data_IF_724510737530
#
_entry.id   IF_724510737530
#
_cell.length_a   1.000
_cell.length_b   1.000
_cell.length_c   1.000
_cell.angle_alpha   90.00
_cell.angle_beta   90.00
_cell.angle_gamma   90.00
#
_symmetry.space_group_name_H-M   'P 1'
#
loop_
_entity.id
_entity.type
_entity.pdbx_description
1 polymer ?
#
# COMPACT_ATOMS: atom_id res chain seq x y z
N UNK A 1 -2.60 -3.20 24.77
CA UNK A 1 -1.52 -3.04 25.41
C UNK A 1 -2.40 -2.63 27.00
N UNK A 2 -1.51 -3.05 28.53
CA UNK A 2 -2.50 -2.46 29.63
C UNK A 2 -0.83 -2.88 30.40
N UNK A 3 -1.25 -1.94 31.14
CA UNK A 3 0.31 -1.66 32.66
C UNK A 3 0.70 -3.21 33.30
N UNK A 4 1.75 -3.56 33.18
CA UNK A 4 2.66 -4.45 33.39
C UNK A 4 2.86 -5.72 32.42
N UNK A 5 2.37 -5.33 30.78
CA UNK A 5 2.44 -6.03 29.80
C UNK A 5 3.51 -5.56 29.45
N UNK A 6 4.52 -6.99 28.70
CA UNK A 6 6.13 -6.57 28.56
C UNK A 6 5.53 -6.61 27.23
N UNK A 7 6.63 -5.68 26.25
CA UNK A 7 6.42 -5.21 24.83
C UNK A 7 7.92 -5.44 24.53
N UNK A 8 8.03 -5.55 23.12
CA UNK A 8 9.51 -5.38 23.06
C UNK A 8 9.08 -3.50 22.05
N UNK A 9 10.35 -3.63 22.21
CA UNK A 9 10.14 -1.33 21.34
C UNK A 9 11.55 -1.40 21.32
N UNK A 10 11.89 -0.80 20.09
CA UNK A 10 13.26 -0.22 19.48
C UNK A 10 14.50 -1.22 19.71
N UNK A 11 15.46 -1.01 20.71
CA UNK A 11 16.51 -1.65 20.98
C UNK A 11 16.43 -2.57 22.06
N UNK A 12 15.25 -3.00 22.68
CA UNK A 12 14.64 -3.67 23.53
C UNK A 12 13.56 -4.40 24.00
N UNK A 13 12.95 -4.95 25.37
CA UNK A 13 12.47 -5.05 25.68
C UNK A 13 11.97 -4.23 26.86
N UNK A 14 11.08 -3.51 27.00
CA UNK A 14 10.61 -2.79 27.92
C UNK A 14 9.04 -3.07 28.77
N UNK A 15 8.67 -3.05 29.79
CA UNK A 15 7.23 -3.10 30.63
C UNK A 15 6.33 -1.67 30.68
N UNK A 16 4.96 -2.04 30.18
CA UNK A 16 4.28 -0.66 29.80
C UNK A 16 4.05 -0.49 31.62
N UNK A 17 4.45 1.10 31.67
CA UNK A 17 4.16 1.41 32.95
C UNK A 17 2.93 2.18 33.42
N UNK A 18 2.65 3.02 32.11
CA UNK A 18 1.40 3.63 31.83
C UNK A 18 0.72 3.55 30.54
N UNK A 19 -0.29 3.44 30.23
CA UNK A 19 -1.14 3.74 29.04
C UNK A 19 -1.68 5.18 28.75
N UNK A 20 -1.71 5.97 27.90
CA UNK A 20 -2.22 6.98 27.49
C UNK A 20 -4.26 7.09 27.78
N UNK A 21 -4.72 8.19 27.96
CA UNK A 21 -6.14 7.76 28.32
C UNK A 21 -7.13 7.56 26.89
N UNK A 22 -6.45 7.58 25.70
CA UNK A 22 -7.15 7.39 24.52
C UNK A 22 -6.26 6.17 23.95
N UNK A 23 -5.69 5.52 24.77
CA UNK A 23 -4.66 3.87 23.82
C UNK A 23 -3.82 4.27 23.19
N UNK A 24 -3.18 5.46 22.48
CA UNK A 24 -2.87 5.86 21.61
C UNK A 24 -0.86 5.80 21.59
N UNK A 25 -0.35 6.29 22.57
CA UNK A 25 0.85 6.07 23.26
C UNK A 25 1.07 5.27 24.69
N UNK A 26 2.00 4.75 24.89
CA UNK A 26 2.21 4.13 26.41
C UNK A 26 4.03 4.20 26.72
N UNK A 27 3.85 4.95 28.19
CA UNK A 27 4.45 4.59 28.79
C UNK A 27 5.46 3.14 28.83
N UNK A 28 6.83 3.16 28.47
CA UNK A 28 7.85 1.73 28.22
C UNK A 28 8.67 2.29 29.66
N UNK A 29 8.96 1.24 30.35
CA UNK A 29 10.60 1.58 31.56
C UNK A 29 11.26 0.14 30.68
N UNK A 30 12.19 0.58 29.78
CA UNK A 30 13.23 -0.66 29.30
C UNK A 30 14.03 -1.55 30.74
N UNK A 31 13.50 -3.14 30.24
CA UNK A 31 14.40 -3.50 31.13
C UNK A 31 15.97 -3.45 31.58
N UNK A 32 16.75 -3.22 30.27
CA UNK A 32 18.13 -2.99 30.05
C UNK A 32 18.64 -1.80 30.66
N UNK A 33 17.80 -0.47 30.66
CA UNK A 33 18.53 0.46 31.16
C UNK A 33 17.33 1.39 32.27
N UNK A 34 16.52 0.44 32.91
CA UNK A 34 15.27 1.01 33.32
C UNK A 34 14.90 2.74 33.24
N UNK A 35 15.43 3.15 32.23
CA UNK A 35 14.98 4.52 31.96
C UNK A 35 12.86 4.26 30.97
N UNK A 36 12.37 5.54 31.50
CA UNK A 36 10.98 5.42 30.89
C UNK A 36 10.54 6.20 29.60
N UNK A 37 10.15 6.06 28.78
CA UNK A 37 9.85 6.65 27.45
C UNK A 37 8.62 6.15 27.01
N UNK A 38 7.77 7.61 26.21
CA UNK A 38 6.71 7.37 25.75
C UNK A 38 7.21 6.37 24.52
N UNK A 39 5.65 5.94 23.62
CA UNK A 39 5.93 5.29 22.44
C UNK A 39 4.86 5.65 22.07
N UNK A 40 4.05 5.42 20.68
CA UNK A 40 3.39 5.34 20.00
C UNK A 40 2.75 3.82 19.85
N UNK A 41 1.81 3.51 20.38
CA UNK A 41 1.45 2.22 20.51
C UNK A 41 1.55 0.73 19.17
N UNK A 42 1.73 1.72 17.90
CA UNK A 42 1.37 1.46 16.72
C UNK A 42 3.02 1.70 16.43
N UNK A 43 4.06 1.88 17.28
CA UNK A 43 5.74 2.21 17.34
C UNK A 43 6.17 0.59 17.48
N UNK A 44 5.12 0.40 18.74
CA UNK A 44 5.46 -0.91 19.61
C UNK A 44 4.96 -2.36 19.75
N UNK A 45 4.52 -2.46 18.04
CA UNK A 45 3.99 -3.56 17.56
C UNK A 45 5.70 -4.29 16.86
N UNK A 46 6.06 -5.23 17.54
CA UNK A 46 7.16 -5.49 16.54
C UNK A 46 6.16 -6.22 14.96
N UNK A 47 6.49 -6.05 14.03
CA UNK A 47 6.42 -6.74 12.86
C UNK A 47 7.42 -7.86 13.30
N UNK A 48 6.82 -8.80 13.18
CA UNK A 48 7.28 -10.02 13.39
C UNK A 48 8.10 -10.41 11.74
N UNK A 49 9.38 -10.61 12.02
CA UNK A 49 10.36 -10.42 10.86
C UNK A 49 9.58 -11.60 9.84
N UNK A 50 8.99 -12.31 10.00
CA UNK A 50 8.54 -13.82 8.92
C UNK A 50 7.13 -12.66 8.44
N UNK A 51 7.59 -13.14 7.18
CA UNK A 51 6.57 -13.07 6.49
C UNK A 51 6.15 -14.12 5.78
N UNK A 52 5.96 -14.80 6.32
CA UNK A 52 5.28 -16.48 6.27
C UNK A 52 3.96 -16.30 6.52
N UNK A 53 3.34 -15.13 5.35
CA UNK A 53 1.73 -15.08 5.25
C UNK A 53 1.21 -16.23 4.54
N UNK A 54 0.20 -16.98 5.64
CA UNK A 54 -0.64 -18.05 5.54
C UNK A 54 -1.83 -17.53 4.16
N UNK A 55 -1.61 -18.51 3.29
CA UNK A 55 -2.84 -18.28 1.91
C UNK A 55 -4.20 -18.07 2.67
N UNK A 56 -4.54 -18.78 4.20
CA UNK A 56 -5.86 -19.15 4.25
C UNK A 56 -6.50 -17.95 5.34
N UNK A 57 -5.40 -16.98 5.62
CA UNK A 57 -5.90 -15.78 5.99
C UNK A 57 -6.46 -14.21 5.68
N UNK A 58 -6.34 -14.66 4.43
CA UNK A 58 -7.11 -14.11 3.04
C UNK A 58 -8.33 -14.38 2.44
N UNK A 59 -8.85 -13.42 2.08
CA UNK A 59 -9.81 -14.05 1.35
C UNK A 59 -9.88 -14.73 -0.03
N UNK A 60 -10.53 -15.63 0.12
CA UNK A 60 -10.53 -17.00 -1.17
C UNK A 60 -9.81 -16.18 -2.08
N UNK A 61 -10.36 -15.57 -2.51
CA UNK A 61 -9.77 -15.31 -4.24
C UNK A 61 -8.83 -14.82 -4.14
N UNK A 62 -8.08 -14.00 -3.19
CA UNK A 62 -6.86 -13.14 -3.08
C UNK A 62 -5.40 -14.00 -2.52
N UNK A 63 -5.28 -15.75 -2.47
CA UNK A 63 -5.14 -16.19 -1.70
C UNK A 63 -3.68 -16.70 -2.32
N UNK A 64 -3.64 -15.87 -3.90
CA UNK A 64 -2.35 -16.41 -4.51
C UNK A 64 -1.60 -15.20 -4.59
N UNK A 65 -0.18 -15.17 -4.04
CA UNK A 65 0.70 -13.56 -4.08
C UNK A 65 1.80 -14.37 -4.22
N UNK A 66 3.03 -13.51 -4.47
CA UNK A 66 4.46 -13.06 -3.95
C UNK A 66 4.92 -13.10 -2.71
N UNK A 67 5.60 -13.17 -2.02
CA UNK A 67 6.23 -12.57 -0.43
C UNK A 67 7.70 -12.37 -0.55
N UNK A 68 8.05 -11.09 -0.58
CA UNK A 68 9.51 -11.85 0.28
C UNK A 68 9.89 -10.21 1.40
N UNK A 69 10.85 -10.98 2.35
CA UNK A 69 11.45 -10.15 3.13
C UNK A 69 12.34 -8.95 2.91
N UNK A 70 12.22 -8.45 3.64
CA UNK A 70 13.41 -7.09 3.62
C UNK A 70 14.41 -8.14 3.98
N UNK A 71 15.92 -7.49 3.36
CA UNK A 71 17.35 -7.96 3.84
C UNK A 71 17.54 -7.94 5.82
N UNK A 72 16.98 -7.19 5.84
CA UNK A 72 17.23 -6.07 7.35
C UNK A 72 15.67 -6.12 7.92
N UNK A 73 15.27 -5.36 7.84
CA UNK A 73 13.76 -5.25 8.84
C UNK A 73 12.68 -4.97 8.12
N UNK A 74 11.02 -5.38 8.30
CA UNK A 74 10.27 -4.96 7.23
C UNK A 74 9.62 -4.46 8.28
N UNK A 75 10.13 -2.50 8.16
CA UNK A 75 9.07 -1.55 8.93
C UNK A 75 7.96 -1.22 8.03
N UNK A 76 8.16 -1.81 6.52
CA UNK A 76 7.28 -1.05 5.54
C UNK A 76 7.10 -2.26 4.83
N UNK A 77 5.68 -2.35 4.40
CA UNK A 77 4.84 -3.32 3.40
C UNK A 77 4.53 -2.58 1.74
N UNK A 78 5.31 -3.21 0.74
CA UNK A 78 4.82 -2.52 -0.34
C UNK A 78 3.84 -3.92 -0.83
N UNK A 79 2.38 -3.16 -1.46
CA UNK A 79 1.22 -4.43 -1.82
C UNK A 79 1.45 -3.75 -3.10
N UNK A 80 1.62 -4.99 -4.03
CA UNK A 80 1.35 -4.83 -5.58
C UNK A 80 0.26 -5.21 -6.09
N UNK A 81 -0.40 -4.79 -6.87
CA UNK A 81 -1.41 -4.71 -7.82
C UNK A 81 -1.18 -5.06 -9.05
N UNK A 82 -1.38 -5.58 -10.01
CA UNK A 82 -0.51 -5.88 -11.30
C UNK A 82 -1.83 -5.18 -12.47
N UNK A 83 -1.45 -5.08 -13.34
CA UNK A 83 -2.17 -4.79 -14.73
C UNK A 83 -3.65 -5.90 -15.19
N UNK A 84 -4.29 -5.49 -15.67
CA UNK A 84 -5.22 -5.66 -16.91
C UNK A 84 -4.26 -7.01 -17.45
N UNK A 85 -4.50 -8.33 -17.00
CA UNK A 85 -3.53 -9.41 -17.89
C UNK A 85 -2.69 -9.95 -17.89
N UNK A 86 -1.85 -9.34 -16.95
CA UNK A 86 -0.99 -9.81 -16.21
C UNK A 86 -1.00 -10.71 -14.81
N UNK A 87 0.22 -11.13 -14.23
CA UNK A 87 -0.25 -11.45 -12.88
C UNK A 87 0.93 -11.03 -12.03
N UNK A 88 0.61 -11.56 -10.81
CA UNK A 88 1.44 -10.98 -9.64
C UNK A 88 3.03 -11.14 -10.15
N UNK A 89 3.61 -11.82 -10.80
CA UNK A 89 4.91 -12.52 -10.96
C UNK A 89 5.97 -11.05 -11.42
N UNK A 90 5.41 -10.38 -12.42
CA UNK A 90 6.06 -9.47 -13.11
C UNK A 90 5.90 -8.02 -12.35
N UNK A 91 5.15 -7.64 -11.30
CA UNK A 91 4.89 -6.84 -10.50
C UNK A 91 6.04 -7.23 -9.43
N UNK A 92 5.85 -8.53 -8.86
CA UNK A 92 6.55 -8.70 -7.52
C UNK A 92 8.24 -8.65 -8.10
N UNK A 93 8.82 -8.95 -9.45
CA UNK A 93 9.72 -8.26 -10.23
C UNK A 93 10.40 -7.26 -9.85
N UNK A 94 9.66 -6.30 -10.54
CA UNK A 94 9.48 -4.97 -10.35
C UNK A 94 9.92 -4.66 -9.10
N UNK A 95 9.03 -4.73 -7.82
CA UNK A 95 9.49 -4.25 -6.48
C UNK A 95 10.52 -4.94 -6.21
N UNK A 96 11.13 -5.60 -6.60
CA UNK A 96 12.54 -6.45 -6.30
C UNK A 96 13.56 -5.51 -6.86
N UNK A 97 13.34 -5.39 -8.12
CA UNK A 97 14.19 -4.25 -8.79
C UNK A 97 14.08 -2.98 -7.59
N UNK A 98 13.56 -2.41 -7.43
CA UNK A 98 13.29 -1.25 -6.44
C UNK A 98 14.70 -1.05 -5.41
N UNK A 99 14.40 -2.08 -4.65
CA UNK A 99 15.32 -2.36 -3.55
C UNK A 99 15.23 -1.37 -2.30
N UNK A 100 13.93 -1.42 -1.79
CA UNK A 100 13.73 -0.39 -1.10
C UNK A 100 13.97 -1.09 0.35
N UNK A 101 14.39 -0.14 1.33
CA UNK A 101 15.15 -0.39 2.73
C UNK A 101 14.08 -0.70 3.02
N UNK A 102 14.55 -1.55 3.96
CA UNK A 102 13.28 -1.78 5.14
C UNK A 102 12.48 -2.53 5.24
N UNK A 103 11.85 -2.46 3.98
CA UNK A 103 10.68 -3.13 3.12
C UNK A 103 10.26 -4.33 2.62
N UNK A 104 9.15 -4.98 3.35
CA UNK A 104 8.70 -6.06 2.48
C UNK A 104 8.26 -5.87 1.64
N UNK A 105 8.19 -7.00 0.45
CA UNK A 105 7.06 -7.09 -0.85
C UNK A 105 6.45 -7.93 -0.71
N UNK A 106 4.30 -7.50 -1.38
CA UNK A 106 3.61 -8.73 -1.22
C UNK A 106 3.00 -7.94 -2.72
N UNK A 107 3.27 -9.14 -3.72
CA UNK A 107 1.83 -9.05 -5.01
C UNK A 107 1.47 -10.14 -4.73
N UNK A 108 0.30 -9.63 -5.41
CA UNK A 108 -1.45 -10.13 -5.58
C UNK A 108 -1.49 -10.69 -6.75
N UNK A 109 -1.98 -11.63 -6.83
CA UNK A 109 -3.09 -12.00 -8.19
C UNK A 109 -4.14 -11.70 -7.78
N UNK A 110 -4.87 -10.94 -9.29
CA UNK A 110 -5.94 -10.39 -9.20
C UNK A 110 -7.06 -12.25 -9.45
N UNK A 111 -8.22 -11.59 -8.81
CA UNK A 111 -8.84 -13.06 -8.69
C UNK A 111 -9.69 -13.76 -9.95
N UNK A 112 -9.80 -12.94 -11.33
CA UNK A 112 -10.45 -13.26 -12.43
C UNK A 112 -9.38 -13.38 -13.61
N UNK A 113 -9.34 -14.87 -13.69
CA UNK A 113 -8.46 -15.50 -14.98
C UNK A 113 -8.86 -15.16 -15.86
N UNK A 114 -8.42 -14.29 -17.25
CA UNK A 114 -8.88 -13.86 -18.25
C UNK A 114 -8.74 -15.26 -19.20
N UNK A 115 -10.12 -15.37 -20.57
CA UNK A 115 -9.99 -16.61 -21.43
C UNK A 115 -8.57 -16.52 -21.93
N UNK A 116 -8.38 -17.79 -22.34
CA UNK A 116 -7.55 -18.24 -23.71
C UNK A 116 -5.78 -17.97 -22.70
N UNK A 117 -6.06 -17.66 -21.33
CA UNK A 117 -4.74 -17.80 -20.36
C UNK A 117 -3.59 -16.19 -20.43
N UNK A 118 -4.85 -15.39 -20.74
CA UNK A 118 -4.27 -14.07 -20.97
C UNK A 118 -4.00 -13.02 -19.86
N UNK A 119 -3.20 -14.09 -18.60
CA UNK A 119 -3.36 -13.43 -17.71
C UNK A 119 -4.91 -13.42 -16.39
N UNK A 120 -5.05 -12.29 -15.60
CA UNK A 120 -5.82 -12.10 -14.58
C UNK A 120 -6.34 -10.36 -14.76
N UNK A 121 -7.55 -10.58 -13.89
CA UNK A 121 -8.42 -8.90 -14.27
C UNK A 121 -8.71 -9.25 -12.74
N UNK A 122 -8.66 -7.52 -12.12
CA UNK A 122 -9.05 -7.52 -10.40
C UNK A 122 -11.12 -7.15 -10.73
N UNK A 123 -11.63 -7.01 -11.90
CA UNK A 123 -13.06 -6.53 -11.99
C UNK A 123 -13.24 -6.59 -13.24
N UNK A 124 -14.30 -6.77 -13.56
CA UNK A 124 -15.20 -7.25 -15.16
C UNK A 124 -14.99 -5.88 -15.82
N UNK A 125 -13.53 -5.99 -17.11
CA UNK A 125 -12.94 -5.31 -17.65
C UNK A 125 -12.73 -5.06 -19.01
N UNK A 126 -13.72 -6.07 -19.40
CA UNK A 126 -14.22 -6.51 -21.25
C UNK A 126 -15.87 -6.11 -21.55
N UNK A 127 -15.77 -5.79 -22.93
CA UNK A 127 -16.96 -5.50 -23.36
C UNK A 127 -17.75 -7.00 -23.90
N UNK A 128 -18.60 -6.94 -24.63
CA UNK A 128 -19.46 -8.25 -25.32
C UNK A 128 -18.80 -8.34 -26.42
N UNK A 129 -17.94 -7.73 -27.06
CA UNK A 129 -16.76 -7.74 -28.13
C UNK A 129 -15.44 -8.61 -27.56
N UNK A 130 -15.23 -8.07 -26.52
CA UNK A 130 -13.68 -8.65 -25.56
C UNK A 130 -12.84 -7.19 -25.31
N UNK A 131 -12.94 -6.04 -26.10
CA UNK A 131 -12.24 -4.74 -25.86
C UNK A 131 -12.35 -4.14 -25.09
N UNK A 132 -11.07 -3.88 -24.33
CA UNK A 132 -11.21 -3.19 -22.75
C UNK A 132 -11.93 -2.07 -22.64
N UNK A 133 -12.69 -2.01 -21.17
CA UNK A 133 -13.47 -1.14 -21.39
C UNK A 133 -12.90 0.32 -20.79
N UNK A 134 -12.76 1.27 -21.35
CA UNK A 134 -12.21 2.66 -21.16
C UNK A 134 -12.30 3.27 -19.64
N UNK A 135 -11.76 4.05 -19.01
CA UNK A 135 -11.83 4.65 -17.38
C UNK A 135 -12.56 5.76 -18.11
N UNK A 136 -13.62 5.82 -17.34
CA UNK A 136 -14.58 6.85 -17.18
C UNK A 136 -16.17 7.11 -18.11
N UNK A 137 -15.98 5.39 -18.67
CA UNK A 137 -16.88 5.19 -19.10
C UNK A 137 -17.53 3.98 -18.35
N UNK A 138 -19.20 4.50 -17.99
CA UNK A 138 -19.73 3.74 -17.40
C UNK A 138 -20.33 2.35 -17.14
N UNK A 139 -20.09 1.40 -16.18
CA UNK A 139 -20.24 -0.04 -17.12
C UNK A 139 -20.76 -0.97 -15.44
N UNK A 140 -22.06 -1.55 -15.87
CA UNK A 140 -22.60 -1.97 -14.94
C UNK A 140 -22.18 -3.32 -14.07
N UNK A 141 -21.57 -4.10 -14.87
CA UNK A 141 -20.79 -5.17 -14.44
C UNK A 141 -19.54 -4.90 -13.92
N UNK A 142 -18.61 -3.92 -14.30
CA UNK A 142 -17.63 -3.57 -13.87
C UNK A 142 -17.39 -2.74 -12.48
N UNK A 143 -19.04 -2.13 -12.55
CA UNK A 143 -19.10 -1.29 -11.36
C UNK A 143 -19.25 -2.09 -9.69
N UNK A 144 -20.17 -3.27 -10.39
CA UNK A 144 -20.39 -3.80 -9.55
C UNK A 144 -19.51 -5.39 -8.88
N UNK A 145 -18.84 -5.68 -9.98
CA UNK A 145 -17.52 -6.66 -9.86
C UNK A 145 -16.32 -6.11 -8.51
N UNK A 146 -16.16 -4.37 -8.92
CA UNK A 146 -15.53 -3.47 -8.13
C UNK A 146 -15.73 -2.96 -6.75
N UNK A 147 -17.10 -3.06 -6.90
CA UNK A 147 -17.97 -3.11 -5.06
C UNK A 147 -17.65 -4.78 -4.69
N UNK A 148 -17.66 -5.46 -5.19
CA UNK A 148 -17.33 -7.22 -4.86
C UNK A 148 -16.02 -7.22 -4.34
N UNK A 149 -15.07 -6.65 -5.01
CA UNK A 149 -13.48 -6.83 -4.56
C UNK A 149 -13.35 -5.81 -3.38
N UNK A 150 -13.97 -4.49 -3.33
CA UNK A 150 -13.21 -3.41 -2.31
C UNK A 150 -13.21 -3.71 -0.69
N UNK A 151 -13.89 -4.69 -0.49
CA UNK A 151 -14.16 -5.35 0.68
C UNK A 151 -12.83 -6.17 1.32
N UNK A 152 -12.94 -7.20 0.37
CA UNK A 152 -11.71 -7.66 0.40
C UNK A 152 -10.63 -7.77 0.01
N UNK A 153 -9.94 -6.86 -0.37
CA UNK A 153 -8.73 -5.68 -0.47
C UNK A 153 -8.94 -4.94 0.92
N UNK A 154 -9.55 -4.43 1.41
CA UNK A 154 -10.20 -3.96 2.73
C UNK A 154 -9.81 -4.77 4.11
N UNK A 155 -10.30 -6.25 3.67
CA UNK A 155 -9.87 -7.17 4.46
C UNK A 155 -8.67 -8.26 4.53
N UNK A 156 -7.83 -8.23 3.37
CA UNK A 156 -6.72 -7.71 3.42
C UNK A 156 -5.67 -7.31 3.89
N UNK A 157 -6.10 -6.06 3.88
CA UNK A 157 -5.21 -4.54 4.93
C UNK A 157 -5.26 -4.83 5.86
N UNK A 158 -6.71 -5.16 6.31
CA UNK A 158 -6.81 -5.73 7.73
C UNK A 158 -6.33 -7.08 8.25
N UNK A 159 -5.84 -7.79 7.49
CA UNK A 159 -5.25 -9.21 8.05
C UNK A 159 -3.85 -8.40 8.24
N UNK A 160 -3.44 -7.79 7.45
CA UNK A 160 -1.67 -7.42 7.48
C UNK A 160 -1.58 -7.12 8.49
N UNK A 161 -2.25 -5.85 9.10
CA UNK A 161 -2.21 -5.06 10.19
C UNK A 161 -2.55 -5.90 11.56
N UNK A 162 -3.92 -6.82 11.68
CA UNK A 162 -3.94 -7.24 13.10
C UNK A 162 -3.87 -8.72 12.84
N UNK A 163 -3.14 -9.35 12.37
CA UNK A 163 -2.23 -10.39 12.25
C UNK A 163 -1.07 -10.66 12.25
N UNK A 164 -0.53 -9.61 10.77
CA UNK A 164 0.80 -9.78 10.50
C UNK A 164 1.48 -8.64 10.93
N UNK A 165 1.05 -7.57 12.02
CA UNK A 165 1.62 -6.54 12.66
C UNK A 165 2.00 -5.17 12.10
N UNK A 166 1.85 -5.07 10.85
CA UNK A 166 2.30 -3.29 10.01
C UNK A 166 1.15 -2.64 10.26
N UNK A 167 1.42 -1.77 10.56
CA UNK A 167 1.15 -0.80 10.95
C UNK A 167 0.44 -0.15 9.49
N UNK A 168 -1.38 0.59 9.36
CA UNK A 168 -1.56 0.92 8.03
C UNK A 168 -0.80 2.11 7.39
N UNK A 169 -0.07 2.80 8.25
CA UNK A 169 0.78 4.19 8.00
C UNK A 169 2.05 3.58 7.47
N UNK A 170 2.55 2.17 7.70
CA UNK A 170 3.41 1.59 7.08
C UNK A 170 3.23 0.57 6.12
N UNK A 171 1.68 0.39 5.46
CA UNK A 171 1.47 -0.32 4.66
C UNK A 171 1.36 0.76 3.15
N UNK A 172 1.68 0.24 2.21
CA UNK A 172 1.95 0.88 0.58
C UNK A 172 1.18 0.24 -0.49
N UNK A 173 0.44 1.18 -1.19
CA UNK A 173 -0.26 0.15 -1.96
C UNK A 173 0.70 0.93 -3.54
N UNK A 174 0.49 -0.31 -4.46
CA UNK A 174 1.42 -0.32 -5.55
C UNK A 174 0.68 -0.30 -6.65
N UNK A 175 -0.48 0.07 -7.53
CA UNK A 175 -1.08 -0.18 -8.74
C UNK A 175 -0.40 0.40 -10.10
N UNK A 176 -0.42 -0.35 -11.06
CA UNK A 176 -0.41 -0.78 -11.99
C UNK A 176 -1.76 -0.68 -13.07
N UNK A 177 -2.14 0.36 -13.76
CA UNK A 177 -2.98 0.52 -14.92
C UNK A 177 -4.55 -0.08 -14.22
N UNK A 178 -5.07 -1.24 -14.41
CA UNK A 178 -6.20 -2.01 -13.67
C UNK A 178 -6.02 -2.12 -12.02
N UNK A 179 -4.68 -2.21 -11.78
CA UNK A 179 -4.06 -2.65 -10.06
C UNK A 179 -4.27 -0.90 -9.92
N UNK A 180 -3.99 -0.20 -10.60
CA UNK A 180 -4.26 1.37 -9.64
C UNK A 180 -5.60 1.60 -9.56
N UNK A 181 -6.22 1.14 -10.15
CA UNK A 181 -8.21 1.78 -10.22
C UNK A 181 -8.20 1.20 -9.00
N UNK A 182 -7.92 -0.39 -8.38
CA UNK A 182 -8.25 -1.17 -7.30
C UNK A 182 -7.42 -0.11 -6.28
N UNK A 183 -5.98 0.29 -6.35
CA UNK A 183 -5.53 0.72 -4.96
C UNK A 183 -5.92 2.01 -4.91
N UNK A 184 -6.60 3.31 -5.62
CA UNK A 184 -7.27 4.16 -5.44
C UNK A 184 -8.22 4.11 -5.06
N UNK A 185 -9.11 3.19 -5.31
CA UNK A 185 -10.54 2.83 -4.89
C UNK A 185 -10.44 2.27 -3.27
N UNK A 186 -9.42 1.67 -2.87
CA UNK A 186 -9.28 1.42 -1.41
C UNK A 186 -8.86 2.50 -0.64
N UNK A 187 -7.90 3.51 -1.27
CA UNK A 187 -7.45 4.58 -0.22
C UNK A 187 -8.54 5.03 -0.18
N UNK A 188 -9.69 5.65 -1.17
CA UNK A 188 -10.70 6.63 -1.06
C UNK A 188 -11.78 5.91 -0.34
N UNK A 189 -11.66 4.67 0.11
CA UNK A 189 -12.65 4.49 0.60
C UNK A 189 -12.29 3.58 1.98
N UNK A 190 -11.14 3.19 2.21
CA UNK A 190 -10.61 2.61 3.39
C UNK A 190 -10.54 3.56 4.85
N UNK A 191 -10.82 3.51 5.95
CA UNK A 191 -11.13 4.48 6.89
C UNK A 191 -9.94 4.88 7.92
N UNK A 192 -8.71 3.59 7.39
CA UNK A 192 -7.31 4.49 7.91
C UNK A 192 -6.61 4.81 6.90
N UNK A 193 -5.58 5.80 7.46
CA UNK A 193 -4.59 6.30 6.99
C UNK A 193 -3.40 5.63 6.44
N UNK A 194 -3.03 4.91 5.01
CA UNK A 194 -2.07 4.26 4.79
C UNK A 194 -0.52 5.02 4.47
N UNK A 195 0.48 4.58 4.44
CA UNK A 195 1.69 4.84 4.28
C UNK A 195 1.97 5.57 3.01
N UNK A 196 0.82 5.01 2.06
CA UNK A 196 1.07 5.80 0.15
C UNK A 196 0.62 4.93 -0.75
N UNK A 197 -0.27 5.88 -1.60
CA UNK A 197 -0.11 5.16 -2.74
C UNK A 197 0.76 5.91 -4.01
N UNK A 198 0.86 4.31 -4.71
CA UNK A 198 1.80 4.98 -6.22
C UNK A 198 0.88 4.16 -7.17
N UNK A 199 0.22 5.44 -7.90
CA UNK A 199 -1.05 4.93 -8.91
C UNK A 199 -0.24 5.27 -10.31
N UNK A 200 0.19 4.16 -10.92
CA UNK A 200 0.64 4.01 -12.64
C UNK A 200 -0.49 4.11 -13.81
N UNK A 201 -0.55 4.86 -14.36
CA UNK A 201 -1.34 4.93 -15.53
C UNK A 201 -3.31 4.68 -14.93
N UNK A 202 -3.52 4.85 -13.59
CA UNK A 202 -4.33 4.78 -13.48
C UNK A 202 -5.83 5.47 -13.61
N UNK A 203 -6.85 5.87 -12.55
CA UNK A 203 -8.03 6.62 -12.61
C UNK A 203 -8.88 6.10 -11.19
N UNK A 204 -9.72 6.91 -11.55
CA UNK A 204 -11.09 6.38 -10.33
C UNK A 204 -12.12 6.14 -11.32
N UNK A 205 -12.48 4.54 -10.92
CA UNK A 205 -13.86 4.53 -11.72
C UNK A 205 -15.04 4.59 -11.28
N UNK A 206 -15.00 5.49 -9.95
CA UNK A 206 -16.58 6.28 -9.67
C UNK A 206 -15.80 7.56 -8.26
N UNK A 207 -16.72 8.72 -8.64
CA UNK A 207 -16.57 9.87 -7.85
C UNK A 207 -16.20 8.96 -6.46
N UNK A 208 -15.14 9.52 -5.40
CA UNK A 208 -15.19 9.50 -3.81
C UNK A 208 -16.47 9.55 -3.18
N UNK A 209 -16.67 8.76 -2.13
CA UNK A 209 -17.78 9.59 -1.30
C UNK A 209 -17.34 10.48 -0.49
N UNK A 210 -18.30 11.31 0.17
CA UNK A 210 -17.45 12.07 1.04
C UNK A 210 -17.86 11.82 2.13
N UNK A 211 -16.33 11.75 2.64
CA UNK A 211 -16.16 10.63 3.92
C UNK A 211 -14.75 10.03 4.35
N UNK A 212 -14.35 10.64 5.31
CA UNK A 212 -12.94 10.01 5.59
C UNK A 212 -11.75 11.02 4.86
N UNK A 213 -11.31 11.97 5.88
CA UNK A 213 -10.44 12.78 5.01
C UNK A 213 -9.20 12.10 5.84
N UNK A 214 -8.33 11.35 5.68
CA UNK A 214 -7.44 10.57 5.74
C UNK A 214 -5.87 10.91 4.50
N UNK A 215 -5.13 11.70 5.38
CA UNK A 215 -4.23 12.26 4.44
C UNK A 215 -3.44 11.07 4.17
N UNK A 216 -3.74 10.09 3.34
CA UNK A 216 -2.84 9.19 2.50
C UNK A 216 -1.70 9.92 1.33
N UNK A 217 -0.96 10.00 1.55
CA UNK A 217 0.13 10.59 0.37
C UNK A 217 -0.19 9.63 -0.89
N UNK A 218 -0.38 10.76 -1.80
CA UNK A 218 -0.93 9.95 -2.90
C UNK A 218 0.38 10.41 -4.13
N UNK A 219 1.19 9.04 -5.17
CA UNK A 219 1.76 9.91 -6.01
C UNK A 219 1.13 9.39 -7.46
N UNK A 220 0.16 10.16 -8.49
CA UNK A 220 -0.21 10.00 -9.66
C UNK A 220 0.88 10.29 -10.35
N UNK A 221 0.82 9.24 -11.60
CA UNK A 221 1.90 9.09 -12.45
C UNK A 221 0.62 8.49 -14.08
N UNK A 222 0.83 9.39 -14.78
CA UNK A 222 0.05 9.10 -16.22
C UNK A 222 0.55 9.68 -17.73
N UNK A 223 0.31 9.06 -18.51
CA UNK A 223 0.95 9.38 -20.01
C UNK A 223 0.00 10.16 -20.61
N UNK A 224 0.29 11.54 -20.93
CA UNK A 224 -0.90 11.84 -21.35
C UNK A 224 -1.70 11.39 -23.29
N UNK A 225 -1.06 10.56 -23.38
CA UNK A 225 -1.41 9.54 -25.13
C UNK A 225 -1.55 8.16 -24.30
N UNK A 226 -2.16 8.09 -23.52
CA UNK A 226 -2.65 7.02 -23.05
C UNK A 226 -4.18 6.99 -23.56
N UNK A 227 -4.23 5.70 -24.50
CA UNK A 227 -5.71 5.31 -25.13
C UNK A 227 -6.98 5.20 -24.01
N UNK A 228 -6.45 4.11 -22.93
CA UNK A 228 -7.46 4.02 -22.05
C UNK A 228 -7.84 4.79 -20.58
N UNK A 229 -7.11 6.08 -20.82
CA UNK A 229 -7.45 7.42 -19.88
C UNK A 229 -7.62 8.81 -19.85
N UNK A 230 -8.85 8.84 -20.65
CA UNK A 230 -9.26 10.09 -21.56
C UNK A 230 -8.14 11.22 -20.23
N UNK A 231 -8.14 12.21 -20.85
CA UNK A 231 -7.96 13.59 -20.15
C UNK A 231 -9.18 13.86 -19.11
N UNK A 232 -10.70 13.58 -19.49
CA UNK A 232 -11.14 14.52 -18.41
C UNK A 232 -11.82 12.85 -17.12
N UNK A 233 -11.29 11.86 -17.49
CA UNK A 233 -10.75 10.91 -16.12
C UNK A 233 -9.80 11.23 -15.79
N UNK A 234 -8.75 11.58 -16.15
CA UNK A 234 -7.53 12.01 -15.20
C UNK A 234 -7.88 13.15 -14.77
N UNK A 235 -8.81 14.26 -15.09
CA UNK A 235 -8.92 15.27 -14.45
C UNK A 235 -10.05 15.00 -13.40
N UNK A 236 -10.82 14.29 -13.31
CA UNK A 236 -11.98 13.07 -12.10
C UNK A 236 -10.85 13.02 -11.18
N UNK A 237 -9.72 11.61 -11.73
CA UNK A 237 -9.18 10.95 -10.56
C UNK A 237 -8.95 12.20 -9.88
N UNK A 238 -8.02 13.32 -10.29
CA UNK A 238 -6.85 13.98 -9.76
C UNK A 238 -7.54 14.79 -8.82
N UNK A 239 -8.65 15.48 -9.10
CA UNK A 239 -9.69 16.00 -8.49
C UNK A 239 -10.32 15.65 -7.46
N UNK A 240 -10.69 14.10 -7.69
CA UNK A 240 -11.02 13.22 -6.80
C UNK A 240 -10.38 12.78 -5.33
N UNK A 241 -9.04 12.37 -5.79
CA UNK A 241 -7.82 12.04 -5.09
C UNK A 241 -7.74 13.26 -4.01
N UNK A 242 -7.78 14.16 -4.86
CA UNK A 242 -7.22 15.96 -3.94
C UNK A 242 -8.11 15.99 -2.82
N UNK A 243 -9.43 15.49 -3.33
CA UNK A 243 -10.64 16.26 -2.10
C UNK A 243 -10.45 14.91 -1.21
N UNK A 244 -10.44 13.50 -1.75
CA UNK A 244 -10.51 12.66 -0.35
C UNK A 244 -9.10 12.35 0.56
N UNK A 245 -8.36 12.61 -0.15
CA UNK A 245 -6.57 12.30 0.22
C UNK A 245 -6.02 13.11 0.73
N UNK A 246 -6.23 14.51 0.31
CA UNK A 246 -5.57 15.94 0.15
C UNK A 246 -3.96 16.04 0.12
N UNK A 247 -3.41 14.96 -0.01
CA UNK A 247 -1.71 15.19 -0.47
C UNK A 247 -1.10 14.42 -1.26
N UNK A 248 -1.88 14.99 -2.54
CA UNK A 248 -1.40 14.41 -3.94
C UNK A 248 -0.87 14.70 -4.78
N UNK A 249 0.77 13.73 -5.40
CA UNK A 249 1.05 14.58 -6.37
C UNK A 249 1.24 13.85 -7.77
N UNK A 250 1.43 14.71 -9.09
CA UNK A 250 1.06 14.29 -9.95
C UNK A 250 2.48 14.20 -11.23
N UNK A 251 2.66 13.57 -11.82
CA UNK A 251 3.66 13.63 -12.96
C UNK A 251 2.58 12.85 -14.22
N UNK A 252 3.06 14.11 -15.32
CA UNK A 252 2.33 13.50 -16.46
C UNK A 252 3.33 13.52 -17.74
N UNK A 253 3.45 12.40 -18.39
CA UNK A 253 4.64 12.52 -19.12
C UNK A 253 3.95 12.17 -20.84
N UNK A 254 4.91 12.58 -21.81
CA UNK A 254 4.58 11.99 -23.41
C UNK A 254 4.88 10.90 -23.77
N UNK A 255 4.35 10.23 -23.42
CA UNK A 255 4.88 8.70 -24.39
C UNK A 255 3.79 8.17 -24.91
N UNK A 256 4.08 6.87 -25.91
CA UNK A 256 2.83 6.02 -26.55
C UNK A 256 2.25 5.41 -25.59
N UNK A 257 1.04 5.59 -25.20
CA UNK A 257 -0.06 4.55 -24.38
C UNK A 257 0.43 4.57 -22.99
N UNK A 258 -0.11 3.55 -21.79
CA UNK A 258 0.14 3.39 -20.60
C UNK A 258 1.83 3.64 -20.05
N UNK A 259 1.95 3.82 -19.27
CA UNK A 259 3.42 3.98 -18.74
C UNK A 259 4.09 2.57 -18.15
N UNK A 260 5.40 2.55 -18.56
CA UNK A 260 6.05 1.06 -18.45
C UNK A 260 7.02 0.98 -17.58
N UNK A 261 7.05 2.28 -16.59
CA UNK A 261 8.05 2.29 -16.27
C UNK A 261 9.41 2.02 -16.04
N UNK A 262 9.79 1.86 -17.78
CA UNK A 262 10.89 1.57 -18.43
C UNK A 262 12.20 2.54 -18.26
N UNK A 263 12.11 3.80 -17.71
CA UNK A 263 13.40 4.68 -17.83
C UNK A 263 13.49 5.29 -16.86
N UNK A 264 14.56 5.66 -16.54
CA UNK A 264 14.53 6.67 -15.22
C UNK A 264 13.85 7.69 -14.95
N UNK A 265 13.56 8.56 -15.79
CA UNK A 265 12.66 9.69 -15.96
C UNK A 265 11.41 8.81 -15.25
N UNK A 266 10.27 7.67 -15.99
CA UNK A 266 9.37 7.79 -15.56
C UNK A 266 9.32 6.62 -13.62
N UNK A 267 10.32 6.24 -13.28
CA UNK A 267 10.58 5.41 -12.21
C UNK A 267 11.08 6.63 -11.04
N UNK A 268 11.85 7.72 -11.46
CA UNK A 268 12.51 8.54 -10.72
C UNK A 268 11.14 9.41 -9.60
N UNK A 269 9.93 9.88 -9.95
CA UNK A 269 8.89 9.78 -9.06
C UNK A 269 8.38 9.25 -8.08
N UNK A 270 8.15 7.69 -8.41
CA UNK A 270 8.11 6.78 -8.00
C UNK A 270 9.25 6.66 -6.80
N UNK A 271 10.52 6.37 -6.55
CA UNK A 271 11.56 6.37 -6.26
C UNK A 271 12.28 7.64 -4.84
N UNK A 272 11.52 8.94 -5.26
CA UNK A 272 11.23 10.18 -4.49
C UNK A 272 10.19 9.67 -3.79
N UNK A 273 8.72 8.96 -4.38
CA UNK A 273 7.93 9.21 -3.33
C UNK A 273 8.26 8.40 -1.91
N UNK A 274 8.55 7.14 -2.24
CA UNK A 274 9.22 5.73 -1.16
C UNK A 274 10.26 6.60 -0.50
N UNK A 275 11.17 7.72 -1.32
CA UNK A 275 12.11 8.09 -0.30
C UNK A 275 11.67 9.07 0.64
N UNK A 276 10.67 9.72 0.79
CA UNK A 276 10.21 10.65 1.04
C UNK A 276 8.90 10.13 2.29
N UNK A 277 8.43 8.74 1.85
CA UNK A 277 7.43 8.02 2.90
C UNK A 277 7.65 6.89 3.55
N UNK A 278 8.51 6.25 3.02
CA UNK A 278 8.90 5.17 4.30
C UNK A 278 9.61 5.45 5.48
N UNK A 279 9.05 4.62 5.70
CA UNK A 279 9.79 4.75 7.60
C UNK A 279 10.57 3.82 7.78
N UNK A 280 11.78 4.57 8.25
CA UNK A 280 13.17 3.84 8.01
C UNK A 280 13.45 3.93 9.62
N UNK A 281 14.04 2.81 10.34
CA UNK A 281 14.82 2.72 11.59
C UNK A 281 16.20 3.07 11.44
N UNK A 282 17.22 3.30 11.93
CA UNK A 282 18.46 3.46 12.20
C UNK A 282 19.15 2.29 12.58
N UNK A 283 18.80 1.51 12.51
CA UNK A 283 19.55 0.07 13.40
C UNK A 283 20.70 0.18 13.70
N UNK A 284 21.95 1.11 12.72
CA UNK A 284 23.68 1.04 13.65
C UNK A 284 23.21 1.43 14.86
N UNK A 285 22.40 3.09 14.51
CA UNK A 285 22.42 4.05 15.97
C UNK A 285 21.95 2.86 16.99
N UNK A 286 20.73 2.19 17.39
CA UNK A 286 19.91 1.54 18.17
C UNK A 286 20.67 0.47 18.47
N UNK A 287 21.88 -0.27 17.97
CA UNK A 287 22.72 -1.25 18.16
C UNK A 287 24.13 -0.41 19.00
N UNK A 288 24.30 0.54 19.43
CA UNK A 288 25.44 1.47 20.18
C UNK A 288 24.65 1.47 21.53
N UNK A 289 25.28 1.00 22.51
CA UNK A 289 25.34 0.44 24.10
C UNK A 289 25.07 1.87 24.91
N UNK A 290 25.66 3.16 23.99
CA UNK A 290 25.61 4.24 24.68
C UNK A 290 24.55 5.68 23.89
N UNK A 291 23.46 5.04 23.69
CA UNK A 291 22.48 6.03 23.25
C UNK A 291 21.39 6.75 24.19
N UNK A 292 21.66 8.39 24.66
CA UNK A 292 20.85 8.79 25.27
C UNK A 292 19.99 9.82 23.72
N UNK A 293 18.71 8.91 23.97
CA UNK A 293 17.99 9.99 23.07
C UNK A 293 17.94 11.11 23.81
N UNK A 294 17.89 12.22 22.85
CA UNK A 294 17.70 13.99 23.49
C UNK A 294 16.76 14.38 22.43
N UNK A 295 15.43 14.43 23.22
CA UNK A 295 13.88 15.35 22.72
C UNK A 295 14.23 16.16 21.63
#
# INVERSE_FOLDING_TARGET
MNVGETVQAGDGVGEVVQVHAKGRAVLLKSSATQHTRWYFAHELSPVERSVALAPERFPTPLQTFSVQPSDTSNENLVVFLHGLGDTHAASFALGQAMALPQTALLSMRAPHALPFDLGYSWYHALDDQGDVLPTGVAHTARDQSMAELLPMLHETLRVLHTVYGWPYNRLFLFGLAQGAHAALSVATTFPERLGGVVSLSGGLLSPPLPAFKQHTPVVLLHSKNDPLVSASAWAACHAGCQSALGRVETHVFDVPGPLSLATREEMHPVMAFFAESLYLRNLALEQQADIIEVK
#
